data_IF_049146084392
#
_entry.id   IF_049146084392
#
_cell.length_a   1.000
_cell.length_b   1.000
_cell.length_c   1.000
_cell.angle_alpha   90.00
_cell.angle_beta   90.00
_cell.angle_gamma   90.00
#
_symmetry.space_group_name_H-M   'P 1'
#
loop_
_entity.id
_entity.type
_entity.pdbx_description
1 polymer ?
#
# COMPACT_ATOMS: atom_id res chain seq x y z
N UNK A 1 -18.51 -27.70 -9.82
CA UNK A 1 -18.16 -27.14 -9.49
C UNK A 1 -18.38 -26.10 -8.75
N UNK A 2 -18.54 -25.74 -7.51
CA UNK A 2 -18.56 -24.66 -6.69
C UNK A 2 -18.27 -23.17 -7.89
N UNK A 3 -19.30 -22.76 -8.30
CA UNK A 3 -19.19 -20.69 -8.45
C UNK A 3 -19.18 -20.40 -7.24
N UNK A 4 -18.15 -19.78 -6.60
CA UNK A 4 -17.80 -18.65 -5.29
C UNK A 4 -18.51 -17.52 -6.26
N UNK A 5 -19.67 -17.00 -6.12
CA UNK A 5 -20.11 -15.48 -6.38
C UNK A 5 -19.57 -14.67 -5.99
N UNK A 6 -18.60 -13.68 -6.17
CA UNK A 6 -18.46 -12.72 -5.58
C UNK A 6 -18.70 -11.31 -6.06
N UNK A 7 -19.09 -10.55 -4.47
CA UNK A 7 -19.66 -9.39 -4.86
C UNK A 7 -18.98 -8.26 -5.85
N UNK A 8 -19.79 -7.24 -6.30
CA UNK A 8 -19.29 -6.57 -7.25
C UNK A 8 -17.95 -5.32 -6.29
N UNK A 9 -18.54 -5.28 -4.64
CA UNK A 9 -17.85 -4.32 -4.19
C UNK A 9 -16.97 -5.21 -3.73
N UNK A 10 -16.67 -6.14 -3.10
CA UNK A 10 -15.37 -7.07 -2.77
C UNK A 10 -14.30 -7.30 -3.66
N UNK A 11 -15.04 -7.43 -5.48
CA UNK A 11 -13.95 -7.29 -6.90
C UNK A 11 -13.02 -6.63 -6.72
N UNK A 12 -14.30 -5.14 -7.22
CA UNK A 12 -13.56 -3.57 -6.88
C UNK A 12 -12.58 -2.91 -5.81
N UNK A 13 -12.76 -3.66 -4.44
CA UNK A 13 -12.07 -3.56 -3.12
C UNK A 13 -10.87 -4.17 -3.70
N UNK A 14 -10.53 -5.60 -3.86
CA UNK A 14 -9.41 -6.62 -4.36
C UNK A 14 -8.50 -5.89 -5.70
N UNK A 15 -9.19 -5.79 -6.53
CA UNK A 15 -8.92 -5.00 -7.95
C UNK A 15 -8.03 -3.88 -7.51
N UNK A 16 -8.66 -2.89 -6.57
CA UNK A 16 -7.87 -1.27 -6.65
C UNK A 16 -6.83 -1.51 -5.64
N UNK A 17 -6.73 -2.17 -4.65
CA UNK A 17 -5.32 -2.76 -3.19
C UNK A 17 -4.50 -3.53 -4.16
N UNK A 18 -5.03 -4.94 -4.92
CA UNK A 18 -3.71 -5.89 -5.00
C UNK A 18 -3.44 -6.14 -6.86
N UNK A 19 -4.52 -5.35 -7.74
CA UNK A 19 -4.34 -5.91 -8.73
C UNK A 19 -3.68 -4.72 -9.69
N UNK A 20 -2.94 -3.20 -9.27
CA UNK A 20 -2.70 -2.54 -9.74
C UNK A 20 -1.98 -2.88 -11.24
N UNK A 21 -1.29 -3.78 -11.51
CA UNK A 21 -0.64 -3.86 -12.66
C UNK A 21 -1.27 -4.97 -13.41
N UNK A 22 -2.70 -4.97 -13.28
CA UNK A 22 -3.48 -5.92 -14.41
C UNK A 22 -4.11 -5.01 -15.20
N UNK A 23 -3.90 -5.06 -16.69
CA UNK A 23 -4.69 -4.31 -17.67
C UNK A 23 -5.89 -4.66 -17.47
N UNK A 24 -7.11 -3.76 -17.97
CA UNK A 24 -8.21 -3.48 -18.38
C UNK A 24 -8.84 -5.17 -18.34
N UNK A 25 -8.22 -5.49 -19.70
CA UNK A 25 -8.71 -6.74 -20.08
C UNK A 25 -8.92 -7.77 -19.30
N UNK A 26 -8.11 -8.29 -18.44
CA UNK A 26 -7.79 -9.27 -17.49
C UNK A 26 -8.65 -9.19 -16.32
N UNK A 27 -8.96 -7.73 -15.77
CA UNK A 27 -9.65 -7.33 -14.75
C UNK A 27 -11.19 -7.60 -15.88
N UNK A 28 -11.73 -6.97 -16.69
CA UNK A 28 -12.97 -7.39 -17.15
C UNK A 28 -13.24 -9.20 -17.73
N UNK A 29 -12.17 -9.75 -17.48
CA UNK A 29 -12.05 -11.52 -17.81
C UNK A 29 -12.77 -11.79 -16.83
N UNK A 30 -12.07 -11.63 -15.25
CA UNK A 30 -12.15 -12.26 -14.38
C UNK A 30 -13.84 -11.37 -13.29
N UNK A 31 -14.13 -10.26 -14.09
CA UNK A 31 -15.19 -9.82 -13.21
C UNK A 31 -16.17 -10.56 -14.36
N UNK A 32 -16.49 -11.18 -15.32
CA UNK A 32 -17.33 -11.63 -16.14
C UNK A 32 -17.28 -13.09 -15.45
N UNK A 33 -16.10 -13.89 -14.80
CA UNK A 33 -16.28 -15.09 -14.21
C UNK A 33 -16.87 -15.00 -12.80
N UNK A 34 -16.39 -13.94 -12.22
CA UNK A 34 -16.39 -14.06 -10.85
C UNK A 34 -17.81 -13.33 -10.09
N UNK A 35 -18.32 -12.31 -11.10
CA UNK A 35 -19.13 -11.21 -10.61
C UNK A 35 -20.12 -11.40 -11.48
N UNK A 36 -19.97 -11.72 -12.86
CA UNK A 36 -21.35 -11.51 -13.62
C UNK A 36 -21.52 -13.35 -13.75
N UNK A 37 -20.86 -14.15 -13.10
CA UNK A 37 -21.20 -15.62 -13.65
C UNK A 37 -21.11 -15.95 -14.79
N UNK A 38 -20.41 -15.36 -15.67
CA UNK A 38 -20.61 -15.99 -17.13
C UNK A 38 -19.75 -17.08 -17.35
N UNK A 39 -20.04 -17.96 -18.30
CA UNK A 39 -19.50 -19.21 -18.73
C UNK A 39 -18.16 -19.31 -19.09
N UNK A 40 -16.97 -19.95 -18.72
CA UNK A 40 -15.53 -19.48 -19.02
C UNK A 40 -15.83 -19.83 -20.90
N UNK A 41 -16.12 -20.41 -21.25
CA UNK A 41 -15.79 -20.85 -22.73
C UNK A 41 -16.51 -19.36 -23.46
N UNK A 42 -17.52 -18.61 -22.86
CA UNK A 42 -18.20 -17.56 -23.16
C UNK A 42 -17.29 -16.74 -22.97
N UNK A 43 -16.70 -16.01 -21.74
CA UNK A 43 -15.51 -15.49 -21.78
C UNK A 43 -14.26 -15.36 -22.83
N UNK A 44 -14.23 -16.63 -22.57
CA UNK A 44 -12.95 -17.39 -23.73
C UNK A 44 -13.11 -16.80 -24.96
N UNK A 45 -13.93 -17.06 -25.40
CA UNK A 45 -14.60 -16.42 -26.65
C UNK A 45 -14.51 -15.07 -26.89
N UNK A 46 -15.52 -13.87 -26.23
CA UNK A 46 -15.88 -12.86 -25.88
C UNK A 46 -14.33 -11.98 -25.69
N UNK A 47 -13.39 -12.50 -25.00
CA UNK A 47 -12.21 -11.85 -25.16
C UNK A 47 -11.02 -12.26 -25.75
N UNK A 48 -11.16 -13.33 -27.19
CA UNK A 48 -10.14 -13.38 -27.48
C UNK A 48 -8.89 -14.01 -26.94
N UNK A 49 -9.46 -15.33 -26.03
CA UNK A 49 -8.20 -15.81 -25.19
C UNK A 49 -8.63 -17.74 -25.11
N UNK A 50 -7.94 -18.13 -24.62
CA UNK A 50 -8.13 -19.44 -24.37
C UNK A 50 -8.57 -19.85 -23.11
N UNK A 51 -9.40 -20.69 -22.93
CA UNK A 51 -10.12 -21.14 -21.75
C UNK A 51 -9.04 -21.60 -20.99
N UNK A 52 -7.69 -21.64 -20.90
CA UNK A 52 -6.64 -21.85 -19.96
C UNK A 52 -6.38 -20.70 -19.20
N UNK A 53 -6.10 -19.89 -19.90
CA UNK A 53 -5.64 -18.11 -20.03
C UNK A 53 -6.81 -17.54 -19.38
N UNK A 54 -8.01 -18.04 -19.74
CA UNK A 54 -8.87 -17.34 -18.76
C UNK A 54 -9.04 -18.53 -17.34
N UNK A 55 -8.98 -19.39 -16.96
CA UNK A 55 -9.37 -19.88 -15.55
C UNK A 55 -7.54 -19.65 -15.10
N UNK A 56 -6.33 -19.48 -15.74
CA UNK A 56 -5.20 -18.95 -14.85
C UNK A 56 -5.39 -17.40 -14.50
N UNK A 57 -6.33 -16.56 -15.02
CA UNK A 57 -6.56 -15.65 -14.30
C UNK A 57 -7.35 -15.33 -13.33
N UNK A 58 -8.63 -16.16 -13.31
CA UNK A 58 -9.59 -16.74 -12.54
C UNK A 58 -8.84 -16.97 -11.13
N UNK A 59 -7.73 -17.64 -11.42
CA UNK A 59 -7.48 -18.48 -10.13
C UNK A 59 -6.32 -17.57 -9.37
N UNK A 60 -5.29 -16.89 -9.99
CA UNK A 60 -4.39 -16.21 -9.87
C UNK A 60 -6.04 -14.66 -9.11
N UNK A 61 -6.70 -14.31 -9.47
CA UNK A 61 -7.29 -13.60 -8.71
C UNK A 61 -7.68 -13.78 -7.42
N UNK A 62 -8.56 -14.88 -7.21
CA UNK A 62 -8.58 -16.16 -6.15
C UNK A 62 -7.35 -16.02 -4.81
N UNK A 63 -6.61 -16.12 -5.86
CA UNK A 63 -4.73 -16.23 -4.68
C UNK A 63 -5.07 -14.38 -3.93
N UNK A 64 -5.32 -13.79 -5.13
CA UNK A 64 -5.21 -12.38 -4.55
C UNK A 64 -6.31 -12.20 -3.25
N UNK A 65 -7.41 -12.35 -3.26
CA UNK A 65 -8.38 -12.59 -2.94
C UNK A 65 -8.40 -12.85 -1.50
N UNK A 66 -8.19 -14.26 -1.24
CA UNK A 66 -7.64 -15.19 0.02
C UNK A 66 -6.60 -14.46 0.61
N UNK A 67 -5.76 -13.73 0.08
CA UNK A 67 -4.07 -13.01 0.83
C UNK A 67 -4.73 -11.96 1.35
N UNK A 68 -6.07 -11.33 0.44
CA UNK A 68 -6.49 -10.04 1.66
C UNK A 68 -7.30 -10.22 2.03
N UNK A 69 -7.79 -11.65 2.02
CA UNK A 69 -8.60 -11.75 3.66
C UNK A 69 -7.87 -12.39 4.80
N UNK A 70 -6.80 -13.13 4.49
CA UNK A 70 -5.71 -13.21 5.63
C UNK A 70 -5.43 -12.03 6.36
N UNK A 71 -5.20 -10.90 5.64
CA UNK A 71 -5.01 -9.59 6.40
C UNK A 71 -6.33 -8.68 7.20
N UNK A 72 -6.05 -9.16 8.34
CA UNK A 72 -7.26 -8.63 9.11
C UNK A 72 -7.28 -7.05 9.34
N UNK A 73 -5.71 -6.32 9.29
CA UNK A 73 -5.62 -5.14 9.58
C UNK A 73 -4.48 -4.90 8.26
N UNK A 74 -4.94 -3.62 7.60
CA UNK A 74 -3.82 -3.45 6.57
C UNK A 74 -2.93 -3.04 7.66
N UNK A 75 -1.17 -3.18 6.87
CA UNK A 75 -0.24 -2.65 7.39
C UNK A 75 -0.13 -1.18 7.71
N UNK A 76 -0.75 -0.54 6.56
CA UNK A 76 -0.67 1.37 6.37
C UNK A 76 -1.49 1.45 7.44
N UNK A 77 -2.34 0.82 8.19
CA UNK A 77 -3.62 1.47 9.21
C UNK A 77 -2.35 0.92 10.54
N UNK A 78 -2.03 -0.20 10.77
CA UNK A 78 -1.31 -1.13 11.63
C UNK A 78 -0.26 -0.15 12.32
N UNK A 79 0.77 0.67 11.05
CA UNK A 79 1.83 1.80 11.24
C UNK A 79 1.15 2.96 11.49
N UNK A 80 0.02 3.41 11.06
CA UNK A 80 -0.82 4.80 12.12
C UNK A 80 -0.84 4.33 13.38
N UNK A 81 -1.32 3.07 13.88
CA UNK A 81 -1.75 3.36 15.13
C UNK A 81 -0.25 2.96 15.73
N UNK A 82 0.84 1.81 15.68
CA UNK A 82 1.29 1.95 16.20
C UNK A 82 3.48 1.60 15.66
N UNK A 83 3.58 3.35 16.21
CA UNK A 83 4.62 3.65 15.12
C UNK A 83 6.16 2.41 15.33
N UNK A 84 6.85 2.28 14.67
CA UNK A 84 7.92 1.51 14.92
C UNK A 84 8.87 1.88 16.37
N UNK A 85 9.36 1.01 17.24
CA UNK A 85 9.58 0.77 18.46
C UNK A 85 11.21 1.66 18.20
N UNK A 86 11.82 1.49 17.22
CA UNK A 86 13.22 2.85 16.59
C UNK A 86 12.46 3.78 15.77
N UNK A 87 11.54 4.19 15.70
CA UNK A 87 11.28 5.13 15.14
C UNK A 87 11.46 6.69 16.11
N UNK A 88 12.76 7.51 15.08
CA UNK A 88 13.27 8.93 15.79
C UNK A 88 11.88 9.90 16.38
N UNK A 89 12.01 10.35 17.28
CA UNK A 89 11.15 11.63 17.90
C UNK A 89 11.32 12.35 16.81
N UNK A 90 12.32 12.85 16.31
CA UNK A 90 12.47 13.74 15.28
C UNK A 90 12.07 13.49 13.78
N UNK A 91 11.34 12.29 13.62
CA UNK A 91 10.93 11.78 12.48
C UNK A 91 9.68 12.73 11.70
N UNK A 92 8.82 13.45 12.68
CA UNK A 92 7.18 13.93 12.39
C UNK A 92 8.19 15.76 11.99
N UNK A 93 9.24 15.98 12.59
CA UNK A 93 9.86 17.22 12.25
C UNK A 93 10.93 17.22 11.15
N UNK A 94 11.01 16.28 10.75
CA UNK A 94 11.70 16.31 9.01
C UNK A 94 11.75 17.18 8.34
N UNK A 95 10.18 17.68 7.91
CA UNK A 95 10.11 18.76 6.64
C UNK A 95 10.74 19.87 7.49
N UNK A 96 10.57 20.44 8.71
CA UNK A 96 10.85 21.48 9.08
C UNK A 96 12.44 21.74 9.53
N UNK A 97 12.92 20.61 10.05
CA UNK A 97 14.53 20.46 10.24
C UNK A 97 15.56 20.71 8.73
N UNK A 98 14.66 20.12 7.49
CA UNK A 98 15.27 19.92 6.38
C UNK A 98 15.27 21.29 5.95
N UNK A 99 14.06 22.19 6.03
CA UNK A 99 13.51 23.43 5.99
C UNK A 99 14.93 24.49 6.41
N UNK A 100 14.59 24.57 7.93
CA UNK A 100 15.94 24.79 8.53
C UNK A 100 17.14 25.09 8.03
N UNK A 101 17.31 23.67 7.57
CA UNK A 101 19.14 23.41 7.23
C UNK A 101 19.31 23.70 5.88
N UNK A 102 18.39 23.90 5.10
CA UNK A 102 18.21 25.06 3.90
C UNK A 102 18.48 26.31 3.73
N UNK A 103 18.22 26.86 4.99
CA UNK A 103 17.83 27.61 5.50
C UNK A 103 19.37 28.48 6.07
N UNK A 104 20.02 27.70 6.32
CA UNK A 104 21.79 27.81 6.62
C UNK A 104 21.60 27.71 8.21
N UNK A 105 20.58 27.62 9.13
CA UNK A 105 20.61 27.59 10.29
C UNK A 105 21.54 26.51 10.92
N UNK A 106 22.25 26.66 12.12
CA UNK A 106 23.08 25.74 13.06
C UNK A 106 21.89 24.52 13.71
N UNK A 107 23.19 23.47 13.70
CA UNK A 107 21.99 22.36 14.81
C UNK A 107 21.93 22.96 16.05
N UNK A 108 22.69 23.97 16.32
CA UNK A 108 21.99 24.18 17.90
C UNK A 108 20.39 25.35 17.49
N UNK A 109 20.83 25.92 16.36
CA UNK A 109 19.34 26.29 16.00
C UNK A 109 18.16 25.57 15.80
N UNK A 110 18.34 24.81 15.44
CA UNK A 110 17.30 23.38 15.18
C UNK A 110 17.43 22.73 16.43
N UNK A 111 18.16 22.24 17.62
CA UNK A 111 17.89 22.29 18.55
C UNK A 111 16.83 23.50 19.51
N UNK A 112 16.91 24.07 19.45
CA UNK A 112 16.50 25.30 19.81
C UNK A 112 14.67 25.21 19.16
N UNK A 113 14.77 25.17 17.85
CA UNK A 113 13.57 24.67 17.54
C UNK A 113 12.63 23.66 18.09
N UNK A 114 13.26 23.05 18.09
CA UNK A 114 12.68 21.37 18.93
C UNK A 114 12.18 21.45 20.21
N UNK A 115 12.99 21.89 20.66
CA UNK A 115 12.91 22.38 22.01
C UNK A 115 11.61 23.52 22.40
N UNK A 116 11.49 24.17 21.64
CA UNK A 116 10.55 25.02 20.87
C UNK A 116 9.10 24.10 21.08
N UNK A 117 9.08 22.81 20.50
CA UNK A 117 7.84 21.97 19.64
C UNK A 117 8.12 20.82 20.95
N UNK A 118 8.31 21.41 22.57
CA UNK A 118 8.30 20.79 23.49
C UNK A 118 9.29 19.27 22.84
N UNK A 119 10.01 19.33 22.59
CA UNK A 119 10.77 17.82 21.58
C UNK A 119 12.78 18.23 22.30
N UNK A 120 12.92 17.34 23.56
CA UNK A 120 14.04 17.34 23.65
C UNK A 120 14.77 16.23 23.69
N UNK A 121 15.97 16.70 22.50
CA UNK A 121 16.92 15.21 22.32
C UNK A 121 18.41 16.16 22.41
N UNK A 122 19.19 14.77 22.09
CA UNK A 122 20.40 14.94 22.72
C UNK A 122 20.76 15.35 21.25
N UNK A 123 22.19 16.22 21.52
CA UNK A 123 23.39 16.78 20.22
C UNK A 123 23.40 15.41 19.44
N UNK A 124 24.02 14.54 20.40
CA UNK A 124 24.65 13.26 19.49
C UNK A 124 23.10 12.83 17.92
N UNK A 125 21.73 12.58 18.91
CA UNK A 125 21.01 12.35 18.19
C UNK A 125 20.20 12.90 17.01
N UNK A 126 20.34 14.76 17.20
CA UNK A 126 20.06 15.31 16.12
C UNK A 126 21.45 15.09 15.01
N UNK A 127 22.45 15.51 15.58
CA UNK A 127 23.96 15.28 14.50
C UNK A 127 23.47 13.97 13.26
N UNK A 128 22.98 13.09 14.16
CA UNK A 128 23.02 11.53 13.50
C UNK A 128 21.44 11.66 12.44
N UNK A 129 20.72 11.89 13.43
CA UNK A 129 19.49 12.45 12.17
C UNK A 129 19.48 13.15 11.03
N UNK A 130 20.41 14.28 11.24
CA UNK A 130 20.64 15.24 10.16
C UNK A 130 21.42 14.23 9.17
N UNK A 131 22.56 13.58 9.39
CA UNK A 131 23.70 12.82 8.99
C UNK A 131 22.85 11.81 8.10
N UNK A 132 21.56 11.00 8.74
CA UNK A 132 21.07 10.09 7.57
C UNK A 132 19.85 11.07 6.53
N UNK A 133 19.60 12.18 7.05
CA UNK A 133 18.11 12.93 6.28
C UNK A 133 18.64 14.15 5.38
N UNK A 134 20.19 14.74 5.41
CA UNK A 134 20.03 15.83 4.75
C UNK A 134 20.30 15.22 3.13
#
# INVERSE_FOLDING_TARGET
MTINAVSAEDFDRVARQHCRGWGPDSLSVVRALLVNLERPADVAKKFDKTPQHVNVLKKRFLDKMAKAAAVKVPADQFMLQTPPANASVLEPFKSEITKLVRHGYTDEQIGEFLKANDVDVDAQELVTFLRGNA
#
